data_IF_867840246340
#
_entry.id   IF_867840246340
#
_cell.length_a   1.000
_cell.length_b   1.000
_cell.length_c   1.000
_cell.angle_alpha   90.00
_cell.angle_beta   90.00
_cell.angle_gamma   90.00
#
_symmetry.space_group_name_H-M   'P 1'
#
loop_
_entity.id
_entity.type
_entity.pdbx_description
1 polymer ?
#
# COMPACT_ATOMS: atom_id res chain seq x y z
N UNK A 1 -20.58 -26.49 2.99
CA UNK A 1 -19.67 -26.07 2.40
C UNK A 1 -18.58 -24.95 2.13
N UNK A 2 -18.10 -24.54 2.13
CA UNK A 2 -18.02 -23.05 2.42
C UNK A 2 -16.65 -22.76 1.40
N UNK A 3 -16.68 -21.87 0.03
CA UNK A 3 -16.16 -21.73 -0.60
C UNK A 3 -14.83 -20.55 -0.39
N UNK A 4 -13.84 -20.35 0.16
CA UNK A 4 -13.05 -19.17 -0.02
C UNK A 4 -13.85 -18.64 -0.82
N UNK A 5 -13.99 -17.11 -0.95
CA UNK A 5 -14.11 -16.09 -1.74
C UNK A 5 -13.07 -15.34 -2.33
N UNK A 6 -12.29 -15.31 -3.72
CA UNK A 6 -11.73 -14.40 -3.79
C UNK A 6 -12.33 -13.44 -4.63
N UNK A 7 -11.63 -12.09 -4.18
CA UNK A 7 -12.93 -10.93 -5.00
C UNK A 7 -11.17 -10.17 -5.78
N UNK A 8 -11.44 -9.25 -6.14
CA UNK A 8 -10.46 -8.29 -6.79
C UNK A 8 -10.44 -6.95 -5.66
N UNK A 9 -9.76 -6.81 -5.35
CA UNK A 9 -9.63 -5.23 -4.94
C UNK A 9 -8.87 -4.54 -5.57
N UNK A 10 -9.00 -2.41 -5.93
CA UNK A 10 -7.95 -1.61 -5.85
C UNK A 10 -6.98 -0.97 -4.96
N UNK A 11 -6.09 -1.22 -4.88
CA UNK A 11 -5.58 -0.13 -4.03
C UNK A 11 -5.22 0.92 -5.03
N UNK A 12 -4.65 2.19 -3.91
CA UNK A 12 -3.57 2.87 -4.42
C UNK A 12 -2.32 3.50 -3.82
N UNK A 13 -1.76 3.31 -3.79
CA UNK A 13 -0.10 3.48 -2.94
C UNK A 13 0.48 4.87 -3.71
N UNK A 14 0.78 5.36 -2.98
CA UNK A 14 0.94 7.06 -3.56
C UNK A 14 0.06 7.45 -4.56
N UNK A 15 0.41 7.07 -6.03
CA UNK A 15 -0.20 7.71 -6.99
C UNK A 15 -0.72 6.61 -7.92
N UNK A 16 -0.21 5.03 -7.52
CA UNK A 16 -0.27 4.35 -7.74
C UNK A 16 -1.30 2.93 -8.01
N UNK A 17 -2.39 3.22 -9.01
CA UNK A 17 -3.52 1.95 -8.50
C UNK A 17 -2.64 0.51 -8.92
N UNK A 18 -3.09 -0.18 -7.65
CA UNK A 18 -2.94 -1.62 -8.07
C UNK A 18 -4.28 -2.54 -7.36
N UNK A 19 -4.61 -3.29 -8.67
CA UNK A 19 -5.90 -4.15 -8.52
C UNK A 19 -5.21 -5.79 -8.03
N UNK A 20 -5.77 -6.28 -7.54
CA UNK A 20 -5.22 -7.95 -6.47
C UNK A 20 -6.40 -8.38 -6.48
N UNK A 21 -6.61 -9.65 -6.57
CA UNK A 21 -7.09 -10.62 -6.28
C UNK A 21 -7.18 -11.43 -4.88
N UNK A 22 -7.84 -10.89 -3.85
CA UNK A 22 -7.39 -11.36 -2.71
C UNK A 22 -8.78 -12.20 -2.01
N UNK A 23 -8.76 -13.03 -0.55
CA UNK A 23 -9.45 -13.73 -0.17
C UNK A 23 -10.22 -12.61 0.54
N UNK A 24 -11.35 -12.55 0.53
CA UNK A 24 -12.39 -12.06 1.21
C UNK A 24 -11.96 -11.34 2.81
N UNK A 25 -11.40 -12.69 3.45
CA UNK A 25 -11.36 -12.04 5.08
C UNK A 25 -10.16 -11.41 4.97
N UNK A 26 -9.08 -11.41 4.37
CA UNK A 26 -7.60 -10.89 3.99
C UNK A 26 -7.94 -9.46 3.75
N UNK A 27 -9.31 -8.48 3.53
CA UNK A 27 -9.35 -7.49 2.75
C UNK A 27 -9.13 -5.95 4.14
N UNK A 28 -9.03 -6.84 5.17
CA UNK A 28 -8.38 -5.29 6.43
C UNK A 28 -7.79 -5.59 6.36
N UNK A 29 -6.94 -6.62 6.17
CA UNK A 29 -5.53 -7.03 6.31
C UNK A 29 -4.37 -5.64 5.09
N UNK A 30 -5.17 -5.91 3.88
CA UNK A 30 -4.33 -5.18 2.47
C UNK A 30 -4.84 -3.83 2.76
N UNK A 31 -6.17 -3.49 3.48
CA UNK A 31 -6.50 -2.15 3.62
C UNK A 31 -5.64 -1.19 4.43
N UNK A 32 -5.79 -1.78 5.23
CA UNK A 32 -4.53 -1.37 6.48
C UNK A 32 -3.38 -1.14 5.98
N UNK A 33 -2.39 -2.33 5.13
CA UNK A 33 -1.26 -1.71 4.65
C UNK A 33 -1.24 -1.21 3.38
N UNK A 34 -2.45 -0.72 3.07
CA UNK A 34 -2.57 0.50 1.89
C UNK A 34 -2.48 1.25 2.93
N UNK A 35 -3.07 1.80 3.53
CA UNK A 35 -3.19 3.09 5.09
C UNK A 35 -1.72 3.48 5.36
N UNK A 36 -1.21 2.82 5.81
CA UNK A 36 0.43 2.46 6.25
C UNK A 36 1.78 2.88 5.29
N UNK A 37 1.22 2.57 4.16
CA UNK A 37 2.55 2.46 2.82
C UNK A 37 1.63 4.31 2.28
N UNK A 38 0.27 5.14 2.65
CA UNK A 38 0.50 5.75 2.23
C UNK A 38 0.84 6.97 3.04
N UNK A 39 0.48 6.58 4.68
CA UNK A 39 1.34 7.68 5.35
C UNK A 39 2.73 7.91 5.12
N UNK A 40 3.51 6.49 5.06
CA UNK A 40 5.04 7.13 4.81
C UNK A 40 5.24 7.50 3.61
N UNK A 41 4.51 7.75 2.57
CA UNK A 41 4.53 8.24 1.56
C UNK A 41 4.36 9.72 1.42
N UNK A 42 3.31 9.97 1.77
CA UNK A 42 2.94 11.58 2.14
C UNK A 42 4.25 12.08 3.18
N UNK A 43 4.61 11.46 4.24
CA UNK A 43 5.61 11.90 4.97
C UNK A 43 6.75 12.53 4.26
N UNK A 44 7.17 11.77 3.61
CA UNK A 44 8.46 11.66 2.48
C UNK A 44 8.30 12.64 1.68
N UNK A 45 6.95 12.71 0.73
CA UNK A 45 6.71 13.54 -0.52
C UNK A 45 6.45 14.95 0.29
N UNK A 46 6.37 15.08 1.62
CA UNK A 46 6.04 16.51 2.09
C UNK A 46 7.99 16.68 2.79
N UNK A 47 8.62 16.10 3.12
CA UNK A 47 10.02 15.90 3.44
C UNK A 47 11.22 16.60 2.32
N UNK A 48 10.55 15.71 1.41
CA UNK A 48 11.56 15.73 0.61
C UNK A 48 10.95 16.22 -0.96
N UNK A 49 10.30 17.13 -1.61
CA UNK A 49 9.45 17.48 -2.71
C UNK A 49 10.28 17.40 -3.72
N UNK A 50 9.48 16.96 -5.12
CA UNK A 50 10.13 16.74 -6.41
C UNK A 50 10.69 15.77 -6.39
N UNK A 51 10.75 14.73 -5.72
CA UNK A 51 11.59 13.22 -6.02
C UNK A 51 10.21 12.12 -6.73
N UNK A 52 9.46 12.34 -7.23
CA UNK A 52 8.14 11.58 -7.74
C UNK A 52 7.85 10.34 -6.95
N UNK A 53 6.81 10.11 -7.80
CA UNK A 53 6.04 8.73 -7.19
C UNK A 53 6.93 7.55 -6.75
N UNK A 54 7.50 7.33 -7.85
CA UNK A 54 8.56 5.57 -7.61
C UNK A 54 9.46 5.89 -6.43
N UNK A 55 10.28 6.97 -6.16
CA UNK A 55 10.98 7.35 -5.08
C UNK A 55 10.11 7.33 -3.98
N UNK A 56 9.27 8.06 -3.80
CA UNK A 56 8.06 7.92 -2.56
C UNK A 56 8.11 6.50 -2.06
N UNK A 57 7.46 6.12 -3.20
CA UNK A 57 7.11 4.65 -2.96
C UNK A 57 8.46 3.78 -2.30
N UNK A 58 9.68 3.94 -2.85
CA UNK A 58 11.24 3.37 -2.44
C UNK A 58 11.15 3.11 -1.01
N UNK A 59 11.09 4.63 -0.64
CA UNK A 59 11.45 5.54 0.75
C UNK A 59 10.03 4.77 1.84
N UNK A 60 9.17 4.49 1.82
CA UNK A 60 7.78 4.23 2.06
C UNK A 60 8.30 2.67 2.33
N UNK A 61 8.60 1.59 1.28
CA UNK A 61 9.15 0.74 1.20
C UNK A 61 9.91 0.58 2.36
N UNK A 62 11.08 1.06 2.11
CA UNK A 62 12.42 0.86 3.15
C UNK A 62 12.24 0.88 4.70
N UNK A 63 11.16 2.24 4.84
CA UNK A 63 10.63 2.52 6.31
C UNK A 63 10.10 1.73 6.94
N UNK A 64 9.02 0.87 6.28
CA UNK A 64 8.02 -0.41 6.50
C UNK A 64 9.54 -1.43 7.01
N UNK A 65 10.25 -1.89 5.63
CA UNK A 65 10.82 -3.14 6.24
C UNK A 65 12.26 -3.08 6.97
N UNK A 66 12.54 -1.59 7.90
CA UNK A 66 13.06 -1.82 8.44
C UNK A 66 13.11 -1.52 10.13
N UNK A 67 11.24 -1.37 10.10
CA UNK A 67 10.72 -1.28 11.17
C UNK A 67 9.72 -2.85 11.70
N UNK A 68 10.39 -3.90 11.03
CA UNK A 68 9.78 -5.02 11.51
C UNK A 68 10.71 -5.85 11.93
#
# INVERSE_FOLDING_TARGET
>A
MEVSEDFTITLRLGQQPLSITIRREDEEAYRAAEKLINQKYNSYAAQYPDQGNEIYLCMAELSIALSL
#
